data_IF_545429673881
#
_entry.id   IF_545429673881
#
_cell.length_a   1.000
_cell.length_b   1.000
_cell.length_c   1.000
_cell.angle_alpha   90.00
_cell.angle_beta   90.00
_cell.angle_gamma   90.00
#
_symmetry.space_group_name_H-M   'P 1'
#
loop_
_entity.id
_entity.type
_entity.pdbx_description
1 polymer ?
#
# COMPACT_ATOMS: atom_id res chain seq x y z
N UNK A 1 1.74 -10.62 -10.15
CA UNK A 1 2.96 -10.61 -10.26
C UNK A 1 4.08 -11.15 -8.87
N UNK A 2 4.64 -11.85 -8.50
CA UNK A 2 4.98 -12.62 -7.15
C UNK A 2 6.18 -11.15 -7.15
N UNK A 3 5.33 -11.02 -5.96
CA UNK A 3 6.30 -9.43 -4.81
C UNK A 3 7.46 -10.31 -4.22
N UNK A 4 7.74 -11.32 -3.95
CA UNK A 4 9.13 -12.50 -3.59
C UNK A 4 10.28 -11.80 -3.75
N UNK A 5 10.51 -11.04 -5.12
CA UNK A 5 11.65 -10.66 -5.75
C UNK A 5 12.18 -9.95 -5.43
N UNK A 6 12.00 -8.97 -3.96
CA UNK A 6 12.80 -7.95 -3.78
C UNK A 6 13.97 -8.37 -2.71
N UNK A 7 15.06 -8.86 -3.83
CA UNK A 7 16.26 -9.77 -3.14
C UNK A 7 17.70 -8.82 -2.74
N UNK A 8 17.65 -9.16 -1.44
CA UNK A 8 18.80 -8.43 -0.24
C UNK A 8 18.13 -7.15 0.39
N UNK A 9 19.29 -6.28 1.02
CA UNK A 9 18.58 -5.35 2.22
C UNK A 9 17.71 -4.19 1.31
N UNK A 10 16.82 -4.02 2.31
CA UNK A 10 15.50 -2.76 1.72
C UNK A 10 15.95 -1.62 2.09
N UNK A 11 16.05 -0.64 1.76
CA UNK A 11 16.19 0.81 2.21
C UNK A 11 14.91 1.35 2.91
N UNK A 12 14.00 1.27 2.69
CA UNK A 12 12.46 1.24 3.29
C UNK A 12 11.09 0.03 3.29
N UNK A 13 11.12 -0.17 4.33
CA UNK A 13 9.65 -0.71 4.55
C UNK A 13 8.46 -0.25 4.68
N UNK A 14 7.33 -0.54 4.18
CA UNK A 14 6.33 0.44 4.62
C UNK A 14 5.17 -0.94 5.02
N UNK A 15 4.58 -0.61 6.29
CA UNK A 15 4.35 -1.13 6.72
C UNK A 15 2.26 -0.73 7.07
N UNK A 16 1.65 -1.14 5.99
CA UNK A 16 0.36 -0.98 5.30
C UNK A 16 0.16 -0.15 4.22
N UNK A 17 -0.50 -1.00 3.61
CA UNK A 17 -0.51 -1.23 1.62
C UNK A 17 -1.38 -0.21 1.65
N UNK A 18 -2.69 0.11 2.40
CA UNK A 18 -3.37 1.04 2.08
C UNK A 18 -3.13 2.80 1.53
N UNK A 19 -3.89 3.70 1.12
CA UNK A 19 -4.42 4.79 0.15
C UNK A 19 -2.29 5.21 0.27
N UNK A 20 -1.77 5.55 2.14
CA UNK A 20 -0.90 6.34 2.22
C UNK A 20 0.22 5.36 1.98
N UNK A 21 0.44 4.19 2.04
CA UNK A 21 1.44 3.59 1.65
C UNK A 21 2.18 3.15 0.15
N UNK A 22 0.49 3.61 -0.66
CA UNK A 22 0.61 3.37 -2.13
C UNK A 22 1.02 4.89 -2.32
N UNK A 23 0.96 6.05 -1.82
CA UNK A 23 1.06 7.47 -2.09
C UNK A 23 2.81 7.22 -1.76
N UNK A 24 3.29 6.88 -0.87
CA UNK A 24 4.65 7.20 -0.29
C UNK A 24 5.42 5.84 -0.90
N UNK A 25 5.01 4.51 -1.40
CA UNK A 25 5.56 3.42 -2.52
C UNK A 25 5.81 4.77 -3.74
N UNK A 26 4.40 4.84 -4.21
CA UNK A 26 5.27 5.99 -5.83
C UNK A 26 6.44 6.87 -5.67
N UNK A 27 6.31 7.78 -4.55
CA UNK A 27 7.65 8.57 -4.20
C UNK A 27 8.61 7.68 -4.26
N UNK A 28 8.45 6.91 -3.69
CA UNK A 28 9.95 5.77 -3.74
C UNK A 28 10.54 5.20 -4.51
N UNK A 29 9.19 4.57 -5.47
CA UNK A 29 9.79 4.07 -6.84
C UNK A 29 10.14 5.34 -8.02
N UNK A 30 9.38 6.20 -7.63
CA UNK A 30 10.38 7.58 -8.88
C UNK A 30 11.50 7.58 -8.51
N UNK A 31 12.07 7.88 -7.08
CA UNK A 31 13.21 8.20 -6.49
C UNK A 31 14.00 6.60 -6.86
N UNK A 32 13.74 5.74 -7.50
CA UNK A 32 14.61 4.53 -7.50
C UNK A 32 14.79 3.72 -5.86
N UNK A 33 14.44 4.06 -5.08
CA UNK A 33 14.29 3.55 -3.87
C UNK A 33 14.04 1.58 -3.99
N UNK A 34 15.05 1.36 -3.17
CA UNK A 34 14.31 -0.55 -2.88
C UNK A 34 13.52 -0.63 -1.93
N UNK A 35 12.33 -0.87 -1.64
CA UNK A 35 11.35 -0.88 -0.57
C UNK A 35 10.51 -1.83 -1.09
N UNK A 36 9.94 -2.28 0.36
CA UNK A 36 8.79 -3.13 0.57
C UNK A 36 7.69 -2.92 1.02
N UNK A 37 6.15 -2.74 0.43
CA UNK A 37 4.95 -2.85 1.25
C UNK A 37 4.52 -4.45 1.79
N UNK A 38 4.01 -4.25 3.15
CA UNK A 38 3.40 -4.99 4.02
C UNK A 38 2.47 -4.69 4.02
N UNK A 39 1.22 -5.61 4.00
CA UNK A 39 -0.08 -5.15 4.15
C UNK A 39 -0.82 -6.65 4.51
N UNK A 40 -1.93 -6.27 5.76
CA UNK A 40 -2.66 -7.68 6.33
C UNK A 40 -3.33 -8.17 5.65
N UNK A 41 -4.03 -7.29 4.33
CA UNK A 41 -5.22 -8.14 3.84
C UNK A 41 -4.70 -8.52 2.86
N UNK A 42 -5.88 -9.89 2.24
CA UNK A 42 -5.36 -10.46 1.27
C UNK A 42 -5.21 -10.17 0.20
N UNK A 43 -5.73 -8.59 -0.24
CA UNK A 43 -6.44 -8.13 -1.68
C UNK A 43 -5.96 -6.41 -1.23
N UNK A 44 -5.50 -6.14 -2.27
CA UNK A 44 -5.14 -4.34 -1.78
C UNK A 44 -6.74 -3.59 -1.81
N UNK A 45 -6.72 -2.95 -1.10
CA UNK A 45 -8.47 -2.22 -1.23
C UNK A 45 -9.32 -2.94 -0.18
N UNK A 46 -8.80 -3.80 0.48
CA UNK A 46 -9.88 -4.67 1.08
C UNK A 46 -10.38 -3.63 2.44
N UNK A 47 -8.70 -3.06 3.09
CA UNK A 47 -9.35 -2.18 3.89
C UNK A 47 -10.72 -1.04 4.07
N UNK A 48 -11.02 -0.94 2.69
CA UNK A 48 -12.28 -0.24 2.71
C UNK A 48 -13.63 -1.16 1.65
N UNK A 49 -12.92 -2.20 1.36
CA UNK A 49 -13.85 -3.25 0.63
C UNK A 49 -15.00 -3.77 1.70
N UNK A 50 -14.07 -4.10 2.78
CA UNK A 50 -14.58 -4.28 4.05
C UNK A 50 -15.51 -3.52 5.20
N UNK A 51 -15.38 -2.20 4.50
CA UNK A 51 -16.75 -1.47 5.14
C UNK A 51 -17.68 -1.66 4.88
N UNK A 52 -18.76 -0.82 5.64
CA UNK A 52 -20.05 -1.17 5.45
C UNK A 52 -21.10 -0.57 4.53
N UNK A 53 -21.77 -1.29 3.27
CA UNK A 53 -22.49 -1.53 2.13
C UNK A 53 -22.87 0.01 1.81
N UNK A 54 -23.54 0.72 2.46
CA UNK A 54 -23.78 1.99 1.96
C UNK A 54 -22.42 3.58 2.35
N UNK A 55 -21.51 2.50 2.68
CA UNK A 55 -19.72 3.82 2.48
C UNK A 55 -20.04 4.56 1.08
N UNK A 56 -19.93 5.46 1.34
CA UNK A 56 -19.41 6.60 0.33
C UNK A 56 -18.18 7.43 0.91
N UNK A 57 -17.40 7.80 0.05
CA UNK A 57 -16.18 8.96 0.53
C UNK A 57 -17.30 10.23 0.56
N UNK A 58 -16.17 11.45 1.23
CA UNK A 58 -17.20 12.62 1.80
C UNK A 58 -16.63 13.85 0.97
N UNK A 59 -15.80 13.47 -0.12
CA UNK A 59 -15.06 14.04 -0.98
C UNK A 59 -15.12 13.81 -2.22
N UNK A 60 -15.85 14.75 -3.29
CA UNK A 60 -15.75 14.87 -4.78
C UNK A 60 -14.49 14.05 -5.48
N UNK A 61 -14.87 12.76 -6.08
CA UNK A 61 -13.63 12.18 -7.04
C UNK A 61 -12.61 12.71 -7.54
N UNK A 62 -12.81 14.23 -8.15
CA UNK A 62 -11.49 14.87 -8.11
C UNK A 62 -10.24 15.12 -6.78
N UNK A 63 -10.61 15.19 -5.83
CA UNK A 63 -9.95 15.14 -4.61
C UNK A 63 -9.26 13.94 -4.29
N UNK A 64 -10.00 12.55 -4.74
CA UNK A 64 -9.69 11.41 -4.27
C UNK A 64 -8.86 10.78 -5.20
N UNK A 65 -7.80 11.53 -5.69
CA UNK A 65 -6.49 10.66 -6.61
C UNK A 65 -5.73 10.27 -5.91
N UNK A 66 -5.22 9.49 -5.93
CA UNK A 66 -3.68 9.65 -5.26
C UNK A 66 -2.09 10.23 -6.34
N UNK A 67 -0.89 10.18 -6.15
CA UNK A 67 -0.16 11.08 -7.12
C UNK A 67 -0.15 10.40 -8.30
N UNK A 68 0.06 11.49 -9.32
CA UNK A 68 -0.24 10.95 -10.69
C UNK A 68 -1.63 10.04 -11.40
N UNK A 69 -2.38 10.12 -10.65
CA UNK A 69 -3.61 8.91 -11.49
C UNK A 69 -4.73 9.70 -10.40
N UNK A 70 -4.96 10.31 -11.53
CA UNK A 70 -6.83 10.72 -10.48
C UNK A 70 -7.52 9.80 -10.48
N UNK A 71 -8.72 10.01 -9.58
CA UNK A 71 -9.91 8.68 -9.30
C UNK A 71 -10.71 8.98 -10.61
N UNK A 72 -10.88 8.19 -11.63
CA UNK A 72 -11.51 7.55 -12.50
C UNK A 72 -13.07 7.54 -12.70
N UNK A 73 -13.75 8.47 -11.98
CA UNK A 73 -15.41 8.55 -11.43
C UNK A 73 -15.48 10.51 -12.48
N UNK A 74 -17.11 10.59 -12.41
CA UNK A 74 -17.34 11.80 -12.66
C UNK A 74 -16.71 12.50 -11.62
N UNK A 75 -16.42 13.96 -11.93
CA UNK A 75 -15.47 14.92 -10.79
C UNK A 75 -16.02 15.36 -9.71
N UNK A 76 -17.33 14.86 -9.72
CA UNK A 76 -18.29 15.73 -8.58
C UNK A 76 -18.97 14.81 -8.27
N UNK A 77 -19.07 13.40 -8.17
CA UNK A 77 -19.60 12.21 -7.65
C UNK A 77 -18.55 11.96 -6.34
N UNK A 78 -19.51 11.12 -5.52
CA UNK A 78 -18.94 10.83 -4.28
C UNK A 78 -18.79 9.11 -4.35
N UNK A 79 -17.96 8.38 -4.64
CA UNK A 79 -17.83 6.97 -5.12
C UNK A 79 -18.09 6.07 -3.64
N UNK A 80 -18.52 5.06 -3.68
CA UNK A 80 -18.80 4.35 -3.12
C UNK A 80 -17.51 3.30 -2.31
N UNK A 81 -17.01 2.77 -1.51
CA UNK A 81 -16.37 2.10 -0.70
C UNK A 81 -15.31 1.02 -1.70
N UNK A 82 -16.74 0.41 -2.69
CA UNK A 82 -15.85 -0.57 -3.47
C UNK A 82 -15.05 0.18 -4.59
N UNK A 83 -15.56 1.13 -5.34
CA UNK A 83 -14.79 2.01 -6.47
C UNK A 83 -13.38 2.47 -5.53
N UNK A 84 -13.64 2.98 -4.47
CA UNK A 84 -11.99 3.18 -3.90
C UNK A 84 -11.31 2.18 -3.55
N UNK A 85 -11.94 1.01 -3.46
CA UNK A 85 -10.72 -0.08 -3.14
C UNK A 85 -9.88 -0.62 -4.41
N UNK A 86 -11.44 -0.86 -5.84
CA UNK A 86 -10.97 -1.22 -6.91
C UNK A 86 -9.59 -0.02 -7.26
N UNK A 87 -9.80 1.14 -6.95
CA UNK A 87 -8.86 2.41 -7.78
C UNK A 87 -7.39 1.87 -7.05
N UNK A 88 -7.52 1.88 -5.68
CA UNK A 88 -6.59 1.80 -5.09
C UNK A 88 -5.41 0.41 -5.38
N UNK A 89 -6.15 -0.88 -5.93
CA UNK A 89 -5.74 -1.66 -6.54
C UNK A 89 -4.73 -1.73 -8.15
N UNK A 90 -5.79 -1.06 -8.28
CA UNK A 90 -5.48 -0.89 -10.18
C UNK A 90 -4.02 0.20 -9.40
N UNK A 91 -4.10 1.48 -9.21
CA UNK A 91 -2.48 1.82 -8.68
C UNK A 91 -1.86 1.41 -8.52
N UNK A 92 -1.72 0.11 -7.01
CA UNK A 92 -0.67 -0.55 -7.32
C UNK A 92 -0.31 -1.37 -8.21
N UNK A 93 -1.33 -2.13 -9.19
CA UNK A 93 -1.05 -2.51 -10.33
C UNK A 93 -0.04 -1.56 -11.36
N UNK A 94 -0.71 -0.49 -11.44
CA UNK A 94 0.11 0.44 -12.53
C UNK A 94 0.92 1.16 -12.73
N UNK A 95 1.79 0.96 -11.14
CA UNK A 95 2.46 1.62 -10.70
C UNK A 95 3.51 0.77 -10.13
N UNK A 96 3.76 -0.65 -10.42
CA UNK A 96 4.29 -1.90 -9.99
C UNK A 96 5.35 -2.17 -8.88
N UNK A 97 4.05 -1.65 -7.72
CA UNK A 97 4.15 -1.05 -6.55
C UNK A 97 5.11 -2.46 -5.85
N UNK A 98 6.05 -2.51 -4.68
CA UNK A 98 5.71 -4.07 -3.98
C UNK A 98 5.07 -4.20 -2.67
N UNK A 99 3.93 -4.68 -3.08
CA UNK A 99 2.95 -5.04 -2.29
C UNK A 99 3.49 -6.35 -2.09
N UNK A 100 3.25 -7.02 -0.49
CA UNK A 100 3.21 -8.16 -0.22
C UNK A 100 1.69 -8.34 0.62
N UNK A 101 0.89 -8.52 0.40
CA UNK A 101 -0.64 -9.04 0.99
C UNK A 101 -0.80 -9.88 2.01
N UNK A 102 -1.08 -10.05 2.89
CA UNK A 102 -1.33 -11.54 3.41
C UNK A 102 -0.55 -10.84 4.69
N UNK A 103 0.43 -10.29 4.66
CA UNK A 103 1.20 -9.70 5.72
C UNK A 103 1.08 -9.12 6.75
N UNK A 104 0.40 -9.38 8.14
CA UNK A 104 0.32 -9.09 9.32
C UNK A 104 1.86 -9.13 9.73
N UNK A 105 2.02 -7.91 10.18
CA UNK A 105 3.43 -7.35 11.10
C UNK A 105 2.94 -7.69 12.43
N UNK A 106 3.72 -8.86 12.86
CA UNK A 106 3.29 -8.47 14.72
C UNK A 106 3.61 -8.12 15.46
N UNK A 107 5.57 -8.04 15.19
CA UNK A 107 6.62 -7.19 16.10
C UNK A 107 7.19 -6.45 14.94
N UNK A 108 7.79 -5.21 15.46
CA UNK A 108 8.78 -3.88 14.39
C UNK A 108 10.12 -3.80 16.04
N UNK A 109 11.12 -3.86 15.75
CA UNK A 109 11.90 -3.66 16.61
C UNK A 109 13.18 -3.12 15.61
N UNK A 110 14.34 -3.03 16.20
CA UNK A 110 15.38 -2.30 16.05
C UNK A 110 16.93 -3.20 16.36
N UNK A 111 17.41 -4.05 15.23
CA UNK A 111 18.76 -4.11 15.33
C UNK A 111 20.12 -3.82 15.23
N UNK A 112 20.87 -3.17 15.75
CA UNK A 112 22.01 -1.91 14.98
C UNK A 112 21.39 -1.14 14.48
N UNK A 113 21.77 -0.86 13.18
CA UNK A 113 21.32 0.03 12.15
C UNK A 113 20.39 0.13 11.45
N UNK A 114 19.37 -1.30 12.05
CA UNK A 114 18.66 -1.29 10.48
C UNK A 114 17.05 -1.70 11.92
N UNK A 115 16.17 -1.66 11.02
CA UNK A 115 15.17 -1.95 11.46
C UNK A 115 14.42 -3.31 10.75
N UNK A 116 13.50 -4.45 11.67
CA UNK A 116 13.54 -5.61 11.71
C UNK A 116 11.90 -5.76 12.06
N UNK A 117 11.29 -6.27 10.89
CA UNK A 117 9.60 -6.35 10.67
C UNK A 117 9.46 -8.22 11.04
N UNK A 118 8.32 -8.45 11.93
CA UNK A 118 8.38 -9.87 11.83
C UNK A 118 6.97 -10.51 11.76
N UNK A 119 6.45 -11.32 10.85
CA UNK A 119 5.14 -12.18 10.62
C UNK A 119 5.15 -13.52 10.46
N UNK A 120 4.82 -14.41 11.35
CA UNK A 120 4.13 -15.31 11.10
C UNK A 120 5.67 -16.26 10.36
N UNK A 121 6.68 -16.12 11.63
CA UNK A 121 8.10 -16.45 11.28
C UNK A 121 8.85 -16.38 10.18
N UNK A 122 8.72 -14.85 9.44
CA UNK A 122 9.42 -14.33 8.53
C UNK A 122 9.76 -13.39 8.83
N UNK A 123 11.13 -12.78 8.37
CA UNK A 123 11.64 -11.90 8.79
C UNK A 123 11.50 -10.90 7.34
N UNK A 124 11.97 -9.27 7.55
CA UNK A 124 12.31 -8.47 6.90
C UNK A 124 12.81 -7.14 7.36
N UNK A 125 13.93 -6.74 6.61
CA UNK A 125 14.98 -6.00 7.19
C UNK A 125 15.11 -4.93 6.19
N UNK A 126 14.59 -3.25 6.81
CA UNK A 126 15.77 -2.12 6.20
C UNK A 126 16.09 -1.10 7.01
N UNK A 127 16.78 -0.05 6.25
CA UNK A 127 17.35 1.09 6.86
C UNK A 127 16.60 1.94 8.05
N UNK A 128 15.19 2.34 6.85
CA UNK A 128 14.09 2.85 7.59
C UNK A 128 12.75 2.28 7.64
N UNK A 129 11.22 2.72 8.10
CA UNK A 129 9.80 1.96 8.49
C UNK A 129 9.54 3.45 8.73
#
# INVERSE_FOLDING_TARGET
MNHDDVTGTLDTMIIGGGQAGLAMGYYLKEQKRKFLILDENPRTGDSWRQRWDSLRVFTPAKYDGLPAAPFPADPLSFPPKDELADYLERYAVEFELPVRQGTRVERLWREGDRYIAASNGHRWEAKNV
#
